data_IF_073501487963
#
_entry.id   IF_073501487963
#
_cell.length_a   1.000
_cell.length_b   1.000
_cell.length_c   1.000
_cell.angle_alpha   90.00
_cell.angle_beta   90.00
_cell.angle_gamma   90.00
#
_symmetry.space_group_name_H-M   'P 1'
#
loop_
_entity.id
_entity.type
_entity.pdbx_description
1 polymer ?
#
# COMPACT_ATOMS: atom_id res chain seq x y z
N UNK A 1 -0.92 20.17 -2.74
CA UNK A 1 -1.34 20.09 -1.38
C UNK A 1 -2.59 18.71 -0.76
N UNK A 2 -3.04 19.01 -1.69
CA UNK A 2 -4.68 18.12 -1.60
C UNK A 2 -4.37 16.54 -1.23
N UNK A 3 -3.38 15.91 -2.09
CA UNK A 3 -3.08 14.74 -2.52
C UNK A 3 -2.09 14.25 -0.87
N UNK A 4 -1.24 15.15 -0.11
CA UNK A 4 -0.60 15.03 0.91
C UNK A 4 -1.81 14.70 1.79
N UNK A 5 -3.08 15.49 2.19
CA UNK A 5 -4.13 15.48 3.32
C UNK A 5 -5.30 14.17 2.85
N UNK A 6 -5.05 14.24 1.15
CA UNK A 6 -5.75 12.51 0.90
C UNK A 6 -5.00 11.22 1.39
N UNK A 7 -3.70 11.30 1.53
CA UNK A 7 -2.77 9.98 1.64
C UNK A 7 -2.83 9.87 3.30
N UNK A 8 -2.72 11.12 4.15
CA UNK A 8 -3.04 11.29 5.54
C UNK A 8 -4.21 10.91 6.07
N UNK A 9 -5.31 11.11 5.84
CA UNK A 9 -6.60 10.83 6.09
C UNK A 9 -6.90 9.29 5.59
N UNK A 10 -6.14 8.80 4.83
CA UNK A 10 -6.61 7.19 4.47
C UNK A 10 -5.60 6.49 5.63
N UNK A 11 -3.89 7.40 5.37
CA UNK A 11 -3.36 6.34 6.72
C UNK A 11 -4.09 6.62 8.29
N UNK A 12 -4.79 7.87 8.24
CA UNK A 12 -5.48 7.66 9.96
C UNK A 12 -6.48 7.03 10.08
N UNK A 13 -7.08 6.95 8.84
CA UNK A 13 -8.85 6.29 8.83
C UNK A 13 -8.25 4.74 8.95
N UNK A 14 -7.12 4.42 8.35
CA UNK A 14 -6.75 2.81 8.52
C UNK A 14 -6.12 2.35 10.03
N UNK A 15 -5.17 3.53 10.57
CA UNK A 15 -5.36 3.47 11.90
C UNK A 15 -6.07 3.39 13.04
N UNK A 16 -7.08 4.54 12.88
CA UNK A 16 -7.92 4.23 13.55
C UNK A 16 -9.27 2.90 13.42
N UNK A 17 -9.46 2.37 12.30
CA UNK A 17 -9.76 0.66 12.24
C UNK A 17 -8.94 0.12 12.78
N UNK A 18 -7.98 -0.05 13.13
CA UNK A 18 -6.76 -0.89 13.31
C UNK A 18 -6.65 -0.78 15.04
N UNK A 19 -7.19 -0.07 15.60
CA UNK A 19 -7.21 0.38 16.77
C UNK A 19 -8.35 -0.33 16.95
N UNK A 20 -9.69 0.18 16.93
CA UNK A 20 -10.92 -0.51 17.39
C UNK A 20 -10.81 -1.76 16.74
N UNK A 21 -9.88 -2.71 15.29
CA UNK A 21 -10.41 -3.68 15.39
C UNK A 21 -9.40 -4.46 16.31
N UNK A 22 -7.92 -3.79 16.53
CA UNK A 22 -7.53 -4.42 18.02
C UNK A 22 -7.95 -4.51 19.39
N UNK A 23 -9.03 -3.22 19.73
CA UNK A 23 -9.75 -3.51 20.90
C UNK A 23 -11.41 -4.58 21.00
N UNK A 24 -11.10 -5.15 20.13
CA UNK A 24 -12.79 -6.24 19.46
C UNK A 24 -12.11 -7.88 19.09
N UNK A 25 -10.81 -7.48 18.71
CA UNK A 25 -10.34 -9.08 18.47
C UNK A 25 -8.82 -9.10 18.94
N UNK A 26 -8.93 -10.34 20.13
CA UNK A 26 -7.73 -10.86 20.68
C UNK A 26 -7.37 -12.42 19.85
N UNK A 27 -7.18 -12.59 18.89
CA UNK A 27 -6.74 -13.58 18.62
C UNK A 27 -5.32 -14.40 19.47
N UNK A 28 -5.67 -15.76 19.18
CA UNK A 28 -4.41 -16.36 20.12
C UNK A 28 -2.88 -16.20 19.29
N UNK A 29 -1.97 -15.71 20.37
CA UNK A 29 -0.73 -15.05 20.17
C UNK A 29 -0.32 -16.06 19.03
N UNK A 30 0.19 -17.23 19.20
CA UNK A 30 0.38 -18.36 18.32
C UNK A 30 0.14 -18.12 16.49
N UNK A 31 -1.50 -17.23 16.30
CA UNK A 31 -1.69 -17.13 14.91
C UNK A 31 -0.80 -15.71 14.57
N UNK A 32 -0.77 -14.94 15.30
CA UNK A 32 -0.43 -13.52 14.81
C UNK A 32 1.20 -13.82 14.75
N UNK A 33 2.12 -14.64 15.19
CA UNK A 33 3.37 -14.81 15.09
C UNK A 33 3.55 -15.13 13.58
N UNK A 34 3.08 -16.27 13.19
CA UNK A 34 2.68 -16.82 11.66
C UNK A 34 2.63 -15.88 10.93
N UNK A 35 1.02 -15.32 11.25
CA UNK A 35 0.16 -14.65 9.80
C UNK A 35 0.99 -12.76 9.52
N UNK A 36 1.75 -12.18 10.45
CA UNK A 36 2.05 -11.14 10.11
C UNK A 36 3.25 -10.64 9.56
N UNK A 37 4.48 -11.73 9.81
CA UNK A 37 5.78 -12.12 8.94
C UNK A 37 4.88 -12.49 7.34
N UNK A 38 4.41 -13.65 7.41
CA UNK A 38 3.91 -14.18 5.92
C UNK A 38 3.22 -12.72 5.23
N UNK A 39 2.10 -11.80 5.82
CA UNK A 39 1.41 -10.85 4.74
C UNK A 39 2.60 -10.23 4.60
N UNK A 40 3.23 -9.26 5.36
CA UNK A 40 4.43 -8.26 5.41
C UNK A 40 5.23 -9.10 4.29
N UNK A 41 5.41 -9.98 4.08
CA UNK A 41 6.68 -10.92 2.83
C UNK A 41 5.88 -10.89 1.97
N UNK A 42 4.78 -11.09 1.48
CA UNK A 42 3.73 -11.14 0.60
C UNK A 42 3.54 -9.34 -0.09
N UNK A 43 3.23 -8.51 0.53
CA UNK A 43 3.76 -7.04 0.91
C UNK A 43 4.84 -6.96 -0.05
N UNK A 44 5.88 -6.99 0.31
CA UNK A 44 7.15 -6.64 0.34
C UNK A 44 7.15 -7.45 -1.48
N UNK A 45 6.76 -8.31 -1.59
CA UNK A 45 7.03 -9.14 -3.25
C UNK A 45 6.65 -8.68 -3.94
N UNK A 46 4.91 -7.98 -3.89
CA UNK A 46 4.01 -7.23 -4.49
C UNK A 46 4.73 -6.21 -4.77
N UNK A 47 4.75 -5.20 -3.78
CA UNK A 47 5.65 -4.05 -4.05
C UNK A 47 6.69 -3.93 -4.66
N UNK A 48 7.47 -5.03 -4.94
CA UNK A 48 9.09 -5.35 -5.43
C UNK A 48 8.19 -5.15 -6.73
N UNK A 49 7.62 -6.03 -7.51
CA UNK A 49 6.87 -6.32 -8.68
C UNK A 49 6.34 -4.89 -9.18
N UNK A 50 5.12 -4.47 -8.99
CA UNK A 50 4.94 -3.24 -9.07
C UNK A 50 5.98 -2.09 -9.37
N UNK A 51 6.78 -2.07 -8.13
CA UNK A 51 7.80 -1.03 -8.65
C UNK A 51 8.05 -1.09 -10.28
N UNK A 52 8.67 -2.75 -10.27
CA UNK A 52 9.74 -2.93 -11.03
C UNK A 52 8.76 -2.65 -12.62
N UNK A 53 7.30 -2.48 -12.31
CA UNK A 53 6.70 -1.80 -14.16
C UNK A 53 6.31 -1.15 -14.13
N UNK A 54 6.36 -0.14 -12.68
CA UNK A 54 6.21 1.44 -12.53
C UNK A 54 7.29 2.31 -12.94
N UNK A 55 8.75 1.70 -12.53
CA UNK A 55 10.59 2.10 -12.50
C UNK A 55 10.29 1.73 -14.21
N UNK A 56 9.75 0.61 -14.84
CA UNK A 56 10.34 0.72 -16.39
C UNK A 56 9.13 1.17 -17.07
N UNK A 57 7.80 1.64 -17.06
CA UNK A 57 6.96 1.87 -17.98
C UNK A 57 7.38 3.71 -18.69
N UNK A 58 7.46 3.07 -19.75
CA UNK A 58 7.75 4.32 -20.88
C UNK A 58 6.59 4.68 -22.04
N UNK A 59 5.81 6.10 -21.30
CA UNK A 59 5.02 6.93 -22.40
C UNK A 59 5.26 7.24 -23.26
N UNK A 60 6.71 7.05 -24.31
CA UNK A 60 7.23 7.52 -25.29
C UNK A 60 6.56 7.42 -26.38
N UNK A 61 5.40 6.44 -26.75
CA UNK A 61 5.00 5.90 -27.70
C UNK A 61 3.55 7.09 -28.01
N UNK A 62 3.00 8.01 -26.75
CA UNK A 62 1.93 8.57 -26.19
C UNK A 62 2.32 9.93 -27.20
N UNK A 63 1.66 10.14 -28.55
CA UNK A 63 1.63 11.50 -29.52
C UNK A 63 1.12 12.38 -29.07
N UNK A 64 -0.17 12.10 -27.90
CA UNK A 64 -0.66 13.08 -27.41
C UNK A 64 -0.40 13.89 -26.08
N UNK A 65 0.38 14.98 -26.40
CA UNK A 65 1.00 15.61 -24.77
C UNK A 65 0.35 16.05 -23.75
N UNK A 66 -1.11 16.20 -24.21
CA UNK A 66 -2.14 16.26 -22.90
C UNK A 66 -2.25 14.84 -22.32
N UNK A 67 -2.74 13.73 -23.20
CA UNK A 67 -2.35 12.87 -22.55
C UNK A 67 -1.28 11.95 -22.32
N UNK A 68 -0.01 12.39 -22.45
CA UNK A 68 1.06 11.85 -22.25
C UNK A 68 1.31 12.55 -20.89
N UNK A 69 0.97 13.85 -21.02
CA UNK A 69 1.67 14.62 -19.59
C UNK A 69 0.36 13.99 -17.89
N UNK A 70 -0.65 14.14 -18.32
CA UNK A 70 -1.79 13.32 -17.65
C UNK A 70 -1.22 11.74 -16.70
N UNK A 71 -0.67 10.65 -17.87
CA UNK A 71 0.12 9.24 -17.71
C UNK A 71 1.31 9.15 -16.94
N UNK A 72 1.91 10.31 -17.27
CA UNK A 72 3.21 10.39 -17.14
C UNK A 72 2.95 10.70 -14.94
N UNK A 73 2.03 11.78 -15.01
CA UNK A 73 1.67 12.32 -13.47
C UNK A 73 1.36 11.55 -12.70
N UNK A 74 0.04 10.44 -13.41
CA UNK A 74 -0.60 9.70 -12.42
C UNK A 74 0.67 8.60 -12.45
N UNK A 75 1.46 7.78 -13.04
CA UNK A 75 2.82 7.07 -13.19
C UNK A 75 3.59 7.08 -11.66
N UNK A 76 4.23 8.87 -11.49
CA UNK A 76 4.90 9.22 -10.72
C UNK A 76 4.30 9.08 -9.57
N UNK A 77 2.34 9.58 -9.67
CA UNK A 77 1.46 9.94 -7.97
C UNK A 77 1.58 8.25 -7.60
N UNK A 78 1.56 6.89 -8.73
CA UNK A 78 1.73 5.73 -8.05
C UNK A 78 2.72 5.24 -7.18
N UNK A 79 4.04 5.36 -8.32
CA UNK A 79 5.16 5.62 -8.09
C UNK A 79 5.17 5.60 -6.10
N UNK A 80 5.11 7.32 -6.16
CA UNK A 80 6.10 7.53 -5.16
C UNK A 80 4.70 7.08 -3.54
N UNK A 81 3.10 6.69 -4.08
CA UNK A 81 2.28 6.31 -3.22
C UNK A 81 2.87 4.75 -3.01
N UNK A 82 3.45 3.67 -3.85
CA UNK A 82 4.14 2.59 -3.47
C UNK A 82 4.82 2.63 -2.35
N UNK A 83 6.50 3.46 -2.56
CA UNK A 83 7.04 4.21 -1.37
C UNK A 83 6.90 3.87 -0.46
N UNK A 84 5.66 5.09 -0.02
CA UNK A 84 5.04 5.58 0.65
C UNK A 84 4.65 4.89 1.94
N UNK A 85 3.50 3.37 1.17
CA UNK A 85 2.88 2.52 1.83
C UNK A 85 3.88 1.01 2.14
N UNK A 86 4.91 1.07 1.33
CA UNK A 86 5.73 0.08 1.71
C UNK A 86 6.55 0.68 2.53
N UNK A 87 6.77 1.61 2.82
CA UNK A 87 7.90 2.26 3.56
C UNK A 87 7.00 2.12 5.16
N UNK A 88 5.80 2.67 5.30
CA UNK A 88 4.91 2.40 6.68
C UNK A 88 4.69 1.12 6.82
N UNK A 89 4.33 0.44 6.10
CA UNK A 89 3.88 -0.96 6.08
C UNK A 89 5.11 -1.59 7.26
N UNK A 90 6.59 -1.13 6.22
CA UNK A 90 7.64 -1.58 7.11
C UNK A 90 8.25 -1.21 8.47
N UNK A 91 8.15 0.25 8.63
CA UNK A 91 7.98 1.15 9.80
C UNK A 91 7.28 -0.30 10.84
N UNK A 92 6.25 -0.35 10.38
CA UNK A 92 5.01 -0.78 11.18
C UNK A 92 5.81 -2.14 11.69
N UNK A 93 6.02 -3.05 10.97
CA UNK A 93 6.27 -4.11 11.04
C UNK A 93 7.89 -4.40 12.34
N UNK A 94 8.62 -3.42 11.50
CA UNK A 94 9.82 -3.29 12.83
C UNK A 94 9.19 -3.12 13.75
N UNK A 95 8.67 -1.93 14.07
CA UNK A 95 7.89 -1.61 15.52
C UNK A 95 7.15 -2.73 16.06
N UNK A 96 6.58 -3.68 15.58
CA UNK A 96 6.29 -4.65 15.94
C UNK A 96 7.10 -5.70 16.70
N UNK A 97 8.15 -6.33 16.11
CA UNK A 97 9.45 -6.99 16.09
C UNK A 97 10.22 -6.84 17.48
N UNK A 98 9.64 -5.34 17.85
CA UNK A 98 10.96 -4.82 18.92
C UNK A 98 9.98 -4.42 20.35
N UNK A 99 8.70 -3.74 19.96
CA UNK A 99 7.70 -3.33 20.92
C UNK A 99 6.88 -4.76 21.40
N UNK A 100 7.34 -5.37 22.90
CA UNK A 100 6.31 -6.06 23.03
C UNK A 100 4.85 -5.40 23.37
N UNK A 101 3.78 -6.00 23.47
CA UNK A 101 3.08 -5.47 23.98
C UNK A 101 2.63 -5.00 25.43
N UNK A 102 2.50 -3.64 25.27
CA UNK A 102 1.91 -2.63 26.64
C UNK A 102 1.22 -2.53 26.78
N UNK A 103 0.32 -3.00 28.08
CA UNK A 103 -1.34 -2.45 28.22
C UNK A 103 -1.23 -1.42 28.92
N UNK A 104 -1.22 -0.38 28.45
CA UNK A 104 -1.87 0.98 28.94
C UNK A 104 -3.23 0.75 29.97
N UNK A 105 -3.66 0.65 31.53
CA UNK A 105 -4.94 0.91 32.00
C UNK A 105 -4.28 2.22 32.35
N UNK A 106 -5.41 3.77 31.91
CA UNK A 106 -6.19 4.41 32.63
C UNK A 106 -7.59 4.52 32.98
N UNK A 107 -7.90 4.26 34.54
CA UNK A 107 -9.02 4.88 35.13
C UNK A 107 -10.44 4.08 33.91
N UNK A 108 -11.05 3.25 33.82
CA UNK A 108 -12.33 2.97 33.67
C UNK A 108 -12.11 2.29 31.71
N UNK A 109 -11.03 2.60 31.26
CA UNK A 109 -10.17 2.43 29.61
C UNK A 109 -8.85 1.53 29.52
N UNK A 110 -9.55 0.26 29.14
CA UNK A 110 -8.29 -0.55 28.95
C UNK A 110 -8.03 -0.67 27.27
N UNK A 111 -7.25 0.25 27.00
CA UNK A 111 -6.54 0.46 25.60
C UNK A 111 -5.39 -0.78 25.59
N UNK A 112 -5.84 -2.05 24.85
CA UNK A 112 -4.94 -2.97 24.90
C UNK A 112 -4.31 -2.69 23.27
N UNK A 113 -2.75 -1.83 23.13
CA UNK A 113 -2.14 -1.59 21.98
C UNK A 113 -1.45 -2.95 21.59
N UNK A 114 -1.91 -3.67 20.52
CA UNK A 114 -1.11 -4.71 20.35
C UNK A 114 -0.52 -3.98 18.75
N UNK A 115 0.74 -4.01 18.93
CA UNK A 115 1.78 -3.47 17.74
C UNK A 115 1.71 -4.55 16.05
N UNK A 116 1.71 -5.96 16.84
CA UNK A 116 1.37 -6.79 15.53
C UNK A 116 0.32 -6.86 14.81
N UNK A 117 -1.18 -6.76 15.63
CA UNK A 117 -2.40 -6.20 14.74
C UNK A 117 -2.31 -5.31 13.69
N UNK A 118 -1.46 -3.82 14.16
CA UNK A 118 -1.50 -2.61 13.56
C UNK A 118 -0.18 -2.96 12.11
N UNK A 119 0.61 -3.66 12.76
CA UNK A 119 1.91 -4.20 11.56
C UNK A 119 1.13 -4.88 10.59
N UNK A 120 -0.25 -6.17 10.57
CA UNK A 120 -1.10 -6.81 10.41
C UNK A 120 -1.88 -5.98 9.40
N UNK A 121 -2.38 -4.69 9.74
CA UNK A 121 -3.58 -4.16 9.47
C UNK A 121 -2.87 -3.16 7.96
N UNK A 122 -1.36 -2.89 8.47
CA UNK A 122 -0.67 -1.70 7.50
C UNK A 122 -0.55 -2.85 6.29
N UNK A 123 0.53 -4.10 6.60
CA UNK A 123 0.67 -4.82 5.43
C UNK A 123 -0.23 -5.51 4.53
N UNK A 124 -1.49 -5.30 5.02
CA UNK A 124 -2.48 -5.89 4.30
C UNK A 124 -2.81 -5.02 3.31
N UNK A 125 -3.50 -3.49 3.96
CA UNK A 125 -3.67 -2.37 2.75
C UNK A 125 -2.96 -2.38 2.13
N UNK A 126 -1.34 -2.26 2.03
CA UNK A 126 -0.43 -2.06 1.36
C UNK A 126 -0.25 -3.03 -0.18
N UNK A 127 -0.59 -4.61 0.80
CA UNK A 127 -0.72 -5.81 -0.09
C UNK A 127 -1.81 -5.27 -1.28
N UNK A 128 -2.78 -5.33 -0.54
CA UNK A 128 -4.11 -4.87 -1.26
C UNK A 128 -4.11 -3.19 -2.67
N UNK A 129 -3.31 -3.02 -1.70
CA UNK A 129 -2.97 -1.41 -2.31
C UNK A 129 -1.96 -1.53 -4.00
N UNK A 130 -1.37 -2.69 -3.67
CA UNK A 130 -0.03 -3.00 -4.69
C UNK A 130 -0.89 -3.68 -5.44
N UNK A 131 -1.27 -4.30 -5.19
CA UNK A 131 -2.01 -5.86 -6.33
C UNK A 131 -3.21 -4.87 -7.07
N UNK A 132 -4.02 -3.97 -6.42
CA UNK A 132 -5.11 -3.04 -7.69
C UNK A 132 -4.43 -2.22 -8.60
N UNK A 133 -3.57 -1.32 -8.36
CA UNK A 133 -2.24 -0.60 -8.74
C UNK A 133 -1.63 -0.95 -10.06
N UNK A 134 -0.78 -2.35 -9.59
CA UNK A 134 -0.26 -3.32 -10.50
C UNK A 134 -1.38 -3.74 -11.46
N UNK A 135 -2.28 -3.94 -11.49
CA UNK A 135 -3.29 -4.61 -12.13
C UNK A 135 -3.78 -3.26 -13.45
N UNK A 136 -3.82 -2.29 -12.35
CA UNK A 136 -4.78 -1.06 -13.33
C UNK A 136 -3.40 -0.31 -14.54
N UNK A 137 -1.76 -0.44 -13.83
CA UNK A 137 -0.83 -0.36 -14.69
C UNK A 137 -0.26 -1.31 -15.93
N UNK A 138 -0.99 -2.56 -15.52
CA UNK A 138 -0.72 -3.41 -16.91
C UNK A 138 -1.48 -3.56 -17.99
N UNK A 139 -3.24 -2.75 -17.41
CA UNK A 139 -4.30 -2.87 -18.18
C UNK A 139 -4.00 -1.41 -18.85
N UNK A 140 -3.25 -0.30 -17.86
CA UNK A 140 -3.21 0.93 -18.85
C UNK A 140 -2.12 0.72 -20.31
N UNK A 141 -1.02 -0.10 -19.52
CA UNK A 141 0.13 -0.73 -20.62
C UNK A 141 -0.27 -1.24 -22.35
N UNK A 142 -0.75 -2.26 -21.67
CA UNK A 142 -1.62 -2.79 -23.13
C UNK A 142 -2.85 -1.86 -23.84
N UNK A 143 -3.56 -1.25 -23.04
CA UNK A 143 -4.75 0.00 -24.16
C UNK A 143 -3.99 0.88 -24.58
N UNK A 144 -2.74 1.52 -23.74
CA UNK A 144 -1.99 2.38 -24.37
C UNK A 144 -1.54 1.77 -26.07
N UNK A 145 -0.78 0.39 -25.86
CA UNK A 145 -0.02 -0.44 -27.05
C UNK A 145 -1.19 -0.71 -27.52
N UNK A 146 -2.02 -1.19 -27.66
CA UNK A 146 -3.21 -1.37 -28.67
C UNK A 146 -3.71 -0.12 -29.20
N UNK A 147 -3.96 0.71 -28.86
CA UNK A 147 -4.34 2.37 -29.53
C UNK A 147 -3.22 3.05 -30.55
N UNK A 148 -1.56 2.64 -29.73
CA UNK A 148 -0.70 3.11 -31.03
C UNK A 148 -0.54 2.38 -31.97
N UNK A 149 -1.00 0.97 -32.14
CA UNK A 149 -1.12 0.04 -33.04
C UNK A 149 -1.95 0.43 -34.00
N UNK A 150 -3.24 1.02 -33.65
CA UNK A 150 -4.58 1.38 -34.45
C UNK A 150 -3.66 2.63 -35.16
N UNK A 151 -3.33 2.84 -34.50
CA UNK A 151 -2.82 4.79 -34.76
C UNK A 151 -1.75 4.87 -36.02
N UNK A 152 -1.14 3.53 -36.44
CA UNK A 152 0.12 3.10 -37.32
C UNK A 152 -0.80 2.88 -38.39
N UNK A 153 -1.94 1.76 -38.17
CA UNK A 153 -2.42 1.14 -39.35
C UNK A 153 -2.99 2.24 -40.33
N UNK A 154 -3.50 3.17 -40.12
CA UNK A 154 -4.89 4.35 -40.71
C UNK A 154 -3.64 5.44 -41.15
#
# INVERSE_FOLDING_TARGET
MQVKIKWIVVSLTTLVGALVLSSLYTPEEGVYKAVVPTIYTLSGIMFSIGMGIVCTFNPSAIKNPQIFKRVKENIANVRNSFLMYFSLATITFLISQIVHSHTLSAIELTIIFNPETVALLFSLISLIYFIINFLTIQKLIFDIAEKVMKEEQT
#
